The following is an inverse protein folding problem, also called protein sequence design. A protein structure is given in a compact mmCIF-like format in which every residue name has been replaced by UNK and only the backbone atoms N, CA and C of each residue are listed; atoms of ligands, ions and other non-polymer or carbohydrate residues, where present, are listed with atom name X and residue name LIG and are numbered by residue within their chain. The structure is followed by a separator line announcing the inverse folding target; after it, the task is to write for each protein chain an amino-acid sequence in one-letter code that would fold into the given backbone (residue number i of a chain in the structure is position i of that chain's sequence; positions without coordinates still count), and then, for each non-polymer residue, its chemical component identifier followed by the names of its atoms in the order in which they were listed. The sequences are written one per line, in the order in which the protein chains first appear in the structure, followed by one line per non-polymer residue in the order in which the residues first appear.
data_IF_818553772383
#
_entry.id   IF_818553772383
#
_cell.length_a   1.000
_cell.length_b   1.000
_cell.length_c   1.000
_cell.angle_alpha   90.00
_cell.angle_beta   90.00
_cell.angle_gamma   90.00
#
_symmetry.space_group_name_H-M   'P 1'
#
loop_
_entity.id
_entity.type
_entity.pdbx_description
1 polymer ?
#
# COMPACT_ATOMS: atom_id res chain seq x y z
N UNK A 1 -7.02 -11.51 -18.38
CA UNK A 1 -7.40 -10.88 -17.08
C UNK A 1 -5.61 -10.63 -17.41
N UNK A 2 -5.35 -8.94 -17.22
CA UNK A 2 -4.14 -8.73 -17.05
C UNK A 2 -4.05 -7.52 -16.41
N UNK A 3 -3.28 -8.74 -14.93
CA UNK A 3 -3.16 -7.61 -13.84
C UNK A 3 -1.92 -8.37 -13.53
N UNK A 4 -0.38 -7.46 -12.87
CA UNK A 4 0.62 -7.50 -12.49
C UNK A 4 1.22 -6.61 -11.50
N UNK A 5 1.44 -7.22 -10.31
CA UNK A 5 2.09 -6.46 -9.33
C UNK A 5 3.33 -7.13 -8.66
N UNK A 6 3.76 -6.07 -8.23
CA UNK A 6 4.73 -6.86 -7.39
C UNK A 6 4.62 -6.79 -5.64
N UNK A 7 5.15 -8.39 -5.27
CA UNK A 7 4.89 -8.62 -3.64
C UNK A 7 6.40 -8.50 -3.18
N UNK A 8 7.02 -7.33 -2.98
CA UNK A 8 7.87 -6.70 -1.63
C UNK A 8 7.71 -6.33 -0.70
N UNK A 9 8.49 -7.48 0.19
CA UNK A 9 8.10 -7.42 2.16
C UNK A 9 8.59 -5.79 2.15
N UNK A 10 8.81 -4.96 2.69
CA UNK A 10 9.68 -3.81 2.79
C UNK A 10 10.13 -3.82 4.47
N UNK A 11 11.31 -3.29 4.59
CA UNK A 11 11.16 -2.91 5.80
C UNK A 11 12.89 -1.95 5.90
N UNK A 12 11.99 -0.97 6.30
CA UNK A 12 13.18 0.89 6.25
C UNK A 12 13.94 0.80 7.38
N UNK A 13 13.66 0.52 8.54
CA UNK A 13 14.33 -0.02 9.63
C UNK A 13 15.42 -0.74 9.66
N UNK A 14 15.20 -2.31 9.56
CA UNK A 14 15.75 -3.39 9.42
C UNK A 14 15.46 -4.48 10.63
N UNK A 15 14.48 -3.35 11.23
CA UNK A 15 13.83 -4.15 12.96
C UNK A 15 12.40 -3.25 13.15
N UNK A 16 11.81 -3.16 14.19
CA UNK A 16 10.09 -2.85 14.11
C UNK A 16 10.36 -1.02 14.48
N UNK A 17 9.25 -0.85 13.98
CA UNK A 17 8.75 0.97 13.87
C UNK A 17 9.09 1.19 12.71
N UNK A 18 8.19 1.64 11.99
CA UNK A 18 8.46 2.81 11.36
C UNK A 18 7.51 3.43 10.82
N UNK A 19 7.23 4.98 10.60
CA UNK A 19 6.49 6.16 10.74
C UNK A 19 5.60 5.91 9.26
N UNK A 20 4.06 5.64 9.07
CA UNK A 20 3.91 5.62 7.48
C UNK A 20 2.99 6.49 6.88
N UNK A 21 2.94 6.95 5.74
CA UNK A 21 2.17 7.84 5.23
C UNK A 21 1.45 7.37 4.15
N UNK A 22 0.45 7.67 3.65
CA UNK A 22 0.02 7.98 2.25
C UNK A 22 -0.75 9.04 1.85
N UNK A 23 -0.21 10.02 1.61
CA UNK A 23 -0.44 10.88 0.84
C UNK A 23 0.37 11.95 0.18
N UNK A 24 -0.50 12.76 -0.80
CA UNK A 24 0.81 13.43 -1.95
C UNK A 24 1.58 14.67 -1.06
N UNK A 25 2.96 14.64 -1.73
CA UNK A 25 3.81 15.93 -1.37
C UNK A 25 3.32 16.81 -0.76
N UNK A 26 1.81 17.45 -0.62
CA UNK A 26 2.04 19.18 -0.81
C UNK A 26 -0.05 18.92 -0.23
N UNK A 27 -0.26 17.86 0.92
CA UNK A 27 -1.52 17.70 1.66
C UNK A 27 -2.45 17.89 0.96
N UNK A 28 -2.69 17.39 -0.26
CA UNK A 28 -3.63 17.70 -1.36
C UNK A 28 -4.70 16.70 -1.05
N UNK A 29 -5.86 17.82 -0.96
CA UNK A 29 -6.91 16.79 -0.75
C UNK A 29 -7.74 15.35 -1.68
N UNK A 30 -6.75 14.92 -1.89
CA UNK A 30 -6.81 14.58 -3.32
C UNK A 30 -6.16 13.19 -3.60
N UNK A 31 -5.39 12.52 -2.32
CA UNK A 31 -5.19 11.01 -2.87
C UNK A 31 -5.92 10.32 -1.37
N UNK A 32 -6.48 8.92 -1.96
CA UNK A 32 -7.08 7.91 -0.95
C UNK A 32 -8.27 8.50 -0.22
N UNK A 33 -9.27 8.84 -0.98
CA UNK A 33 -10.80 8.82 -0.20
C UNK A 33 -11.34 7.61 0.32
N UNK A 34 -11.06 6.28 -0.61
CA UNK A 34 -11.92 5.09 -0.61
C UNK A 34 -10.93 3.85 -0.32
N UNK A 35 -11.50 3.21 0.35
CA UNK A 35 -10.27 1.37 0.61
C UNK A 35 -11.74 0.55 0.16
N UNK A 36 -11.12 -0.53 -0.21
CA UNK A 36 -12.23 -1.77 -0.43
C UNK A 36 -12.62 -2.46 0.97
N UNK A 37 -13.92 -2.50 1.19
CA UNK A 37 -14.72 -3.72 1.98
C UNK A 37 -14.71 -4.94 1.40
N UNK A 38 -14.85 -5.87 1.85
CA UNK A 38 -15.15 -7.33 1.41
C UNK A 38 -16.45 -7.05 1.45
N UNK A 39 -17.18 -7.04 0.86
CA UNK A 39 -17.45 -8.04 -0.58
C UNK A 39 -17.11 -6.87 -1.94
N UNK A 40 -16.97 -5.79 -1.40
CA UNK A 40 -16.72 -4.45 -3.13
C UNK A 40 -17.14 -3.69 -2.64
N UNK A 41 -17.87 -2.95 -1.73
CA UNK A 41 -18.02 -2.06 -1.40
C UNK A 41 -16.67 -1.03 -1.28
N UNK A 42 -16.70 0.48 -2.07
CA UNK A 42 -16.16 1.46 -2.01
C UNK A 42 -16.46 2.32 -1.03
N UNK A 43 -15.60 2.31 0.03
CA UNK A 43 -16.22 2.81 1.43
C UNK A 43 -15.11 4.46 1.29
N UNK A 44 -15.42 5.81 2.57
CA UNK A 44 -14.91 6.61 2.63
C UNK A 44 -13.71 6.25 3.76
N UNK A 45 -12.08 6.75 3.49
CA UNK A 45 -11.35 6.25 4.72
C UNK A 45 -11.67 7.55 5.85
N UNK A 46 -12.60 8.67 5.21
CA UNK A 46 -12.56 10.32 6.74
C UNK A 46 -12.99 9.41 7.80
N UNK A 47 -12.33 9.95 8.71
CA UNK A 47 -13.29 9.25 10.32
C UNK A 47 -12.88 8.19 10.56
N UNK A 48 -11.85 6.93 9.90
CA UNK A 48 -11.69 5.54 10.08
C UNK A 48 -10.15 5.17 10.03
N UNK A 49 -10.36 3.92 10.72
CA UNK A 49 -8.29 3.71 10.82
C UNK A 49 -7.57 3.99 9.63
N UNK A 50 -8.72 3.67 8.23
CA UNK A 50 -7.97 3.37 7.47
C UNK A 50 -7.73 5.13 6.46
N UNK A 51 -7.97 6.12 7.28
CA UNK A 51 -7.09 7.56 6.82
C UNK A 51 -5.75 8.14 7.07
N UNK A 52 -5.16 7.40 6.19
CA UNK A 52 -3.77 7.62 6.11
C UNK A 52 -3.51 8.49 5.49
N UNK A 53 -4.37 9.68 4.79
CA UNK A 53 -4.11 11.04 4.35
C UNK A 53 -3.17 12.19 5.11
N UNK A 54 -2.96 11.73 6.47
CA UNK A 54 -1.87 12.18 7.59
C UNK A 54 -0.83 11.71 7.44
N UNK A 55 0.03 11.82 7.65
CA UNK A 55 1.39 10.86 8.49
C UNK A 55 0.99 10.23 10.14
N UNK A 56 1.38 8.87 10.01
CA UNK A 56 0.52 8.71 10.98
C UNK A 56 2.15 7.47 11.51
N UNK A 57 2.22 7.63 12.99
CA UNK A 57 3.23 6.22 13.56
C UNK A 57 2.39 4.82 13.60
N UNK A 58 2.68 3.80 12.63
CA UNK A 58 1.53 2.77 12.54
C UNK A 58 1.27 2.07 13.47
N UNK A 59 2.00 1.45 14.62
CA UNK A 59 2.46 0.82 15.51
C UNK A 59 0.92 1.52 16.66
N UNK A 60 1.61 2.94 16.89
CA UNK A 60 0.11 3.75 17.71
C UNK A 60 -1.00 3.84 16.97
N UNK A 61 -1.14 3.79 15.52
CA UNK A 61 -2.42 3.74 14.73
C UNK A 61 -3.05 2.45 15.20
N UNK A 62 -2.30 1.23 15.05
CA UNK A 62 -3.12 0.35 15.03
C UNK A 62 -3.37 -0.12 16.40
N UNK A 63 -2.93 0.38 17.52
CA UNK A 63 -3.21 0.28 18.98
C UNK A 63 -4.51 1.24 19.14
N UNK A 64 -4.78 2.41 18.94
CA UNK A 64 -5.44 3.59 18.73
C UNK A 64 -7.12 3.04 18.09
N UNK A 65 -6.70 2.57 16.91
CA UNK A 65 -7.95 1.74 16.14
C UNK A 65 -8.51 0.27 16.74
N UNK A 66 -7.58 -0.39 17.68
CA UNK A 66 -7.79 -1.71 17.64
C UNK A 66 -8.04 -2.76 16.59
N UNK A 67 -6.98 -2.65 15.84
CA UNK A 67 -6.88 -3.09 14.20
C UNK A 67 -5.68 -4.28 14.33
N UNK A 68 -5.71 -5.11 13.91
CA UNK A 68 -4.76 -5.99 13.60
C UNK A 68 -3.70 -5.95 13.40
N UNK A 69 -3.78 -4.83 11.85
CA UNK A 69 -3.23 -4.83 10.81
C UNK A 69 -3.84 -4.04 9.86
N UNK A 70 -2.97 -3.99 8.39
CA UNK A 70 -3.79 -3.80 7.46
C UNK A 70 -3.46 -4.97 6.11
N UNK A 71 -4.66 -5.39 5.80
CA UNK A 71 -4.38 -5.88 4.39
C UNK A 71 -5.66 -5.94 3.17
N UNK A 72 -5.15 -4.71 2.87
CA UNK A 72 -6.76 -4.06 2.16
C UNK A 72 -5.94 -3.09 1.22
N UNK A 73 -7.09 -3.10 -0.11
CA UNK A 73 -6.74 -2.17 -1.48
C UNK A 73 -7.00 -0.57 -1.01
N UNK A 74 -6.11 0.48 -0.88
CA UNK A 74 -6.75 1.38 -1.07
C UNK A 74 -6.73 1.83 -2.36
N UNK A 75 -8.24 2.77 -2.87
CA UNK A 75 -8.00 3.19 -4.20
C UNK A 75 -7.98 4.56 -4.23
N UNK A 76 -6.56 4.62 -5.07
CA UNK A 76 -5.99 5.63 -6.29
C UNK A 76 -6.85 6.36 -6.67
N UNK A 77 -6.93 7.62 -6.42
CA UNK A 77 -7.14 8.95 -7.38
C UNK A 77 -6.49 9.27 -8.50
N UNK A 78 -6.33 8.04 -9.26
CA UNK A 78 -5.39 7.47 -10.62
C UNK A 78 -5.72 8.28 -11.77
N UNK A 79 -4.84 8.39 -13.01
CA UNK A 79 -4.83 8.85 -14.45
C UNK A 79 -4.02 7.23 -14.47
N UNK A 80 -3.71 6.78 -16.05
CA UNK A 80 -2.95 6.24 -16.12
C UNK A 80 -1.93 6.86 -16.09
N UNK A 81 -1.69 8.22 -16.39
CA UNK A 81 -0.55 8.53 -15.77
C UNK A 81 0.56 8.51 -14.70
N UNK A 82 1.53 9.12 -14.19
CA UNK A 82 2.28 8.47 -13.04
C UNK A 82 1.83 9.92 -11.89
N UNK A 83 1.45 9.08 -10.82
CA UNK A 83 0.80 9.68 -9.53
C UNK A 83 1.19 9.19 -8.84
N UNK A 84 0.85 10.11 -7.02
CA UNK A 84 1.80 9.65 -5.90
C UNK A 84 0.75 8.39 -5.40
N UNK A 85 1.64 7.93 -5.22
CA UNK A 85 0.83 6.47 -4.46
C UNK A 85 1.13 7.00 -2.76
N UNK A 86 2.25 6.21 -2.00
CA UNK A 86 2.48 6.38 -0.80
C UNK A 86 3.87 6.78 -0.44
N UNK A 87 3.71 7.15 0.94
CA UNK A 87 5.47 7.53 1.62
C UNK A 87 5.67 7.07 3.39
N UNK A 88 6.39 5.94 2.72
CA UNK A 88 7.36 5.61 4.24
C UNK A 88 8.79 6.56 4.92
N UNK A 89 8.20 6.41 5.84
CA UNK A 89 9.64 7.04 6.72
C UNK A 89 9.93 6.73 7.88
N UNK A 90 11.15 6.02 8.16
CA UNK A 90 12.21 5.67 9.61
C UNK A 90 12.23 6.42 9.96
N UNK A 91 12.01 7.17 11.13
CA UNK A 91 13.18 8.13 12.08
C UNK A 91 14.02 8.12 12.32
N UNK A 92 14.26 7.25 12.59
CA UNK A 92 15.45 5.89 13.45
C UNK A 92 16.22 5.96 12.70
N UNK A 93 16.10 5.59 11.66
CA UNK A 93 16.89 5.61 10.00
C UNK A 93 17.49 6.76 9.09
N UNK A 94 16.16 7.96 9.13
CA UNK A 94 16.12 8.80 8.36
C UNK A 94 15.80 8.16 6.65
N UNK A 95 15.85 7.07 7.01
CA UNK A 95 15.51 6.31 5.59
C UNK A 95 13.86 6.71 5.14
N UNK A 96 13.64 7.20 3.42
CA UNK A 96 12.37 7.39 3.13
C UNK A 96 12.45 6.48 2.23
N UNK A 97 11.14 5.64 1.98
CA UNK A 97 10.35 5.44 0.54
C UNK A 97 9.96 6.33 -0.23
N UNK A 98 9.63 6.50 -1.20
CA UNK A 98 8.24 7.25 -1.67
C UNK A 98 8.28 6.26 -3.07
N UNK A 99 6.73 6.26 -2.87
CA UNK A 99 6.11 5.01 -4.16
C UNK A 99 5.18 6.19 -5.31
N UNK A 100 5.52 5.80 -6.30
CA UNK A 100 4.44 6.46 -7.25
C UNK A 100 4.38 5.25 -8.65
N UNK A 101 3.05 5.52 -9.14
CA UNK A 101 2.57 4.76 -10.23
C UNK A 101 1.34 4.93 -10.79
N UNK A 102 1.14 4.41 -12.22
CA UNK A 102 0.09 4.33 -12.57
C UNK A 102 -1.17 3.07 -12.44
N UNK A 103 -0.85 2.58 -11.09
CA UNK A 103 -2.03 1.68 -11.19
C UNK A 103 -3.09 2.45 -10.42
N UNK A 104 -4.11 1.76 -10.46
CA UNK A 104 -6.03 2.93 -9.72
C UNK A 104 -6.07 1.86 -8.38
N UNK A 105 -4.68 1.30 -7.97
CA UNK A 105 -4.95 0.91 -6.41
C UNK A 105 -3.60 0.32 -5.80
N UNK A 106 -3.29 0.13 -4.63
CA UNK A 106 -2.19 0.10 -3.99
C UNK A 106 -2.86 -0.77 -2.94
N UNK A 107 -2.27 -2.47 -2.74
CA UNK A 107 -2.60 -3.25 -1.16
C UNK A 107 -1.46 -2.85 -0.52
N UNK A 108 -2.08 -2.48 0.83
CA UNK A 108 -1.38 -2.24 1.77
C UNK A 108 -1.54 -3.32 3.22
N UNK A 109 -0.16 -4.44 2.80
CA UNK A 109 -0.33 -5.35 3.99
C UNK A 109 1.12 -5.58 4.69
N UNK A 110 0.47 -5.48 6.06
CA UNK A 110 0.99 -4.96 7.03
C UNK A 110 1.98 -6.72 7.72
N UNK A 111 1.96 -7.96 6.76
CA UNK A 111 2.64 -8.91 7.20
C UNK A 111 1.88 -9.72 8.54
N UNK A 112 0.98 -9.72 8.57
CA UNK A 112 0.17 -9.88 9.66
C UNK A 112 -0.07 -11.37 9.79
N UNK A 113 0.61 -12.38 8.77
CA UNK A 113 0.47 -13.58 8.65
C UNK A 113 1.99 -14.17 9.00
N UNK A 114 2.41 -13.66 9.33
CA UNK A 114 3.74 -14.15 9.28
C UNK A 114 4.22 -14.27 10.96
N UNK A 115 4.68 -15.46 11.18
CA UNK A 115 4.72 -16.51 12.46
C UNK A 115 6.01 -16.45 13.24
N UNK A 116 7.22 -15.87 12.76
CA UNK A 116 8.67 -16.21 13.09
C UNK A 116 8.94 -17.96 12.46
N UNK A 117 8.40 -18.67 11.61
CA UNK A 117 8.48 -20.01 11.56
C UNK A 117 10.06 -19.74 10.36
N UNK A 118 9.64 -18.54 9.15
CA UNK A 118 10.94 -18.27 8.04
C UNK A 118 12.04 -18.26 8.69
N UNK A 119 12.92 -18.48 8.16
CA UNK A 119 14.64 -18.25 8.11
C UNK A 119 14.88 -17.50 7.10
N UNK A 120 14.78 -15.93 7.28
CA UNK A 120 15.92 -15.20 6.03
C UNK A 120 17.30 -14.88 6.31
N UNK A 121 17.46 -14.03 5.23
CA UNK A 121 18.28 -13.67 4.97
C UNK A 121 19.28 -13.57 6.23
N UNK A 122 20.54 -13.52 5.82
CA UNK A 122 22.15 -13.45 7.46
C UNK A 122 21.32 -14.15 8.60
N UNK A 123 20.60 -15.08 8.54
CA UNK A 123 19.85 -15.66 10.02
C UNK A 123 18.61 -15.10 10.21
N UNK A 124 18.33 -13.96 9.74
CA UNK A 124 17.01 -13.43 9.96
C UNK A 124 15.87 -14.27 10.58
N UNK A 125 14.86 -13.85 11.82
CA UNK A 125 13.68 -14.20 11.61
C UNK A 125 12.76 -13.49 11.11
N UNK A 126 11.33 -13.67 10.57
CA UNK A 126 10.73 -13.02 10.27
C UNK A 126 9.28 -13.08 10.84
N UNK A 127 9.14 -12.30 12.31
CA UNK A 127 7.76 -12.48 12.70
C UNK A 127 6.47 -11.80 12.04
N UNK A 128 5.64 -11.56 12.78
CA UNK A 128 4.59 -11.06 12.37
C UNK A 128 4.77 -9.12 12.62
N UNK A 129 4.47 -8.74 11.73
CA UNK A 129 4.46 -7.22 11.62
C UNK A 129 6.15 -6.53 11.11
N UNK A 130 7.11 -7.39 11.07
CA UNK A 130 8.72 -7.18 10.56
C UNK A 130 8.64 -6.87 9.30
N UNK A 131 7.62 -6.64 8.44
CA UNK A 131 8.03 -6.04 7.29
C UNK A 131 6.14 -5.41 6.80
N UNK A 132 6.00 -4.75 5.39
CA UNK A 132 4.89 -4.18 4.91
C UNK A 132 5.51 -4.29 3.56
N UNK A 133 3.89 -4.88 2.84
CA UNK A 133 3.76 -4.63 0.83
C UNK A 133 3.05 -3.46 0.99
N UNK A 134 3.92 -2.93 -0.45
CA UNK A 134 2.84 -1.67 -0.98
C UNK A 134 2.74 -2.26 -2.74
N UNK A 135 1.59 -3.06 -2.57
CA UNK A 135 1.53 -3.58 -3.83
C UNK A 135 0.65 -2.89 -5.19
N UNK A 136 1.40 -1.97 -5.88
CA UNK A 136 0.33 -1.07 -6.91
C UNK A 136 -0.39 -1.99 -7.72
N UNK A 137 -1.46 -1.71 -7.54
CA UNK A 137 -2.00 -2.97 -8.50
C UNK A 137 -4.39 -2.56 -8.96
N UNK A 138 -4.66 -3.14 -9.94
CA UNK A 138 -5.99 -3.02 -9.95
C UNK A 138 -6.52 -3.58 -8.92
N UNK A 139 -7.91 -3.27 -8.69
CA UNK A 139 -8.72 -3.30 -7.69
C UNK A 139 -9.00 -4.84 -7.21
N UNK A 140 -8.97 -5.50 -6.58
CA UNK A 140 -9.04 -7.30 -6.00
C UNK A 140 -10.77 -7.41 -6.71
N UNK A 141 -10.75 -8.75 -7.27
CA UNK A 141 -12.14 -8.68 -7.62
C UNK A 141 -12.40 -8.20 -9.19
N UNK A 142 -11.47 -6.93 -9.59
CA UNK A 142 -12.71 -6.29 -10.50
C UNK A 142 -13.07 -7.17 -11.87
N UNK A 143 -12.57 -7.99 -12.13
CA UNK A 143 -13.15 -9.00 -13.31
C UNK A 143 -14.81 -9.24 -12.97
N UNK A 144 -14.86 -9.60 -11.53
CA UNK A 144 -16.17 -9.89 -11.10
C UNK A 144 -16.87 -8.80 -10.75
N UNK A 145 -16.41 -7.47 -10.37
CA UNK A 145 -17.46 -6.02 -10.18
C UNK A 145 -17.25 -5.29 -11.20
N UNK A 146 -18.42 -4.99 -11.67
CA UNK A 146 -18.48 -4.16 -13.49
C UNK A 146 -18.47 -2.51 -12.84
N UNK A 147 -17.96 -2.38 -11.88
CA UNK A 147 -18.02 -0.41 -11.09
C UNK A 147 -16.70 -0.32 -10.75
N UNK A 148 -15.93 -1.58 -11.05
CA UNK A 148 -13.98 -1.48 -10.55
C UNK A 148 -13.32 -0.96 -11.82
N UNK A 149 -12.45 -0.58 -11.75
CA UNK A 149 -11.46 -0.09 -13.28
C UNK A 149 -11.18 -1.60 -14.51
N UNK A 150 -11.07 -1.29 -15.45
CA UNK A 150 -11.25 -2.89 -16.07
C UNK A 150 -10.44 -3.19 -16.20
N UNK A 151 -10.44 -4.71 -16.18
CA UNK A 151 -9.13 -5.40 -15.96
C UNK A 151 -8.99 -6.49 -17.25
N UNK A 152 -9.47 -6.57 -18.19
CA UNK A 152 -9.67 -7.41 -19.18
C UNK A 152 -8.61 -6.32 -20.47
N UNK A 153 -7.79 -7.30 -20.67
CA UNK A 153 -6.76 -6.81 -21.52
C UNK A 153 -7.46 -7.47 -23.16
N UNK A 154 -7.79 -7.14 -24.45
CA UNK A 154 -8.15 -7.54 -25.43
C UNK A 154 -6.85 -8.02 -26.50
N UNK A 155 -7.17 -8.96 -27.57
CA UNK A 155 -6.48 -9.17 -28.47
C UNK A 155 -5.72 -7.67 -29.30
N UNK A 156 -4.82 -7.42 -29.30
CA UNK A 156 -4.20 -5.73 -30.19
C UNK A 156 -3.87 -5.09 -29.06
N UNK A 157 -4.75 -4.75 -27.94
CA UNK A 157 -4.45 -4.14 -26.61
C UNK A 157 -2.83 -4.39 -26.06
N UNK A 158 -2.26 -3.27 -25.28
CA UNK A 158 -1.04 -3.18 -24.58
C UNK A 158 -1.39 -3.12 -23.10
N UNK A 159 -0.97 -4.05 -22.30
CA UNK A 159 -0.81 -3.51 -21.22
C UNK A 159 0.58 -3.14 -20.45
N UNK A 160 0.21 -1.64 -20.05
CA UNK A 160 1.71 -0.91 -19.69
C UNK A 160 1.01 0.16 -18.14
N UNK A 161 1.73 -1.06 -16.81
CA UNK A 161 1.87 0.05 -16.06
C UNK A 161 3.07 0.11 -15.39
N UNK A 162 3.45 1.14 -14.84
CA UNK A 162 4.85 1.56 -13.73
C UNK A 162 4.73 1.94 -12.81
N UNK A 163 5.44 1.48 -11.79
CA UNK A 163 5.54 1.83 -10.25
C UNK A 163 7.18 2.35 -9.94
N UNK A 164 7.48 3.39 -9.55
CA UNK A 164 8.59 3.76 -9.15
C UNK A 164 8.92 4.11 -7.70
N UNK A 165 9.77 3.26 -6.97
CA UNK A 165 10.13 3.16 -5.77
C UNK A 165 11.52 4.21 -5.58
N UNK A 166 11.06 5.24 -5.14
CA UNK A 166 11.82 6.64 -4.41
C UNK A 166 12.63 6.25 -3.38
N UNK A 167 13.93 6.32 -3.07
CA UNK A 167 14.18 5.94 -2.24
C UNK A 167 15.31 7.41 -1.75
N UNK A 168 15.15 7.93 -0.25
CA UNK A 168 15.78 8.78 0.14
C UNK A 168 16.48 9.36 1.80
N UNK A 169 16.68 9.93 2.13
CA UNK A 169 16.90 9.98 3.38
C UNK A 169 16.23 11.60 3.88
N UNK A 170 15.56 11.47 4.71
CA UNK A 170 15.05 12.91 5.74
C UNK A 170 15.13 12.92 7.27
#
# INVERSE_FOLDING_TARGET
MAEVSTFWHFTLSGSKYSSFFIGGKNQSKDCFILYLLPPGEVAPVQGTAFDLRKPVVLGGHLQGFHINGFDHNFCLKGSKEKHFCARVRHAGSGRVLEVYTTQPGVQFYTANFLDATLRGKGGAVYPKHSGFCLETQNWPDAVNQPHFPPVLLRPGEEYDHTTWFKFSVA
#
